data_IF_957047729413
#
_entry.id   IF_957047729413
#
_cell.length_a   1.000
_cell.length_b   1.000
_cell.length_c   1.000
_cell.angle_alpha   90.00
_cell.angle_beta   90.00
_cell.angle_gamma   90.00
#
_symmetry.space_group_name_H-M   'P 1'
#
loop_
_entity.id
_entity.type
_entity.pdbx_description
1 polymer ?
#
# COMPACT_ATOMS: atom_id res chain seq x y z
N UNK A 1 41.51 47.99 -16.22
CA UNK A 1 40.03 47.44 -17.19
C UNK A 1 39.92 46.86 -16.50
N UNK A 2 38.96 46.52 -15.29
CA UNK A 2 37.43 46.67 -14.61
C UNK A 2 36.47 45.89 -15.75
N UNK A 3 36.11 44.62 -14.82
CA UNK A 3 35.26 44.15 -15.14
C UNK A 3 34.52 43.33 -13.74
N UNK A 4 34.25 43.95 -13.06
CA UNK A 4 33.59 43.46 -11.73
C UNK A 4 31.70 43.76 -11.97
N UNK A 5 31.16 43.12 -11.77
CA UNK A 5 29.67 43.29 -11.06
C UNK A 5 28.68 42.34 -12.58
N UNK A 6 28.05 41.61 -12.08
CA UNK A 6 26.88 41.21 -11.30
C UNK A 6 26.97 40.13 -10.83
N UNK A 7 26.93 39.61 -9.34
CA UNK A 7 26.59 38.67 -8.79
C UNK A 7 24.80 38.53 -8.34
N UNK A 8 24.27 38.36 -9.07
CA UNK A 8 22.63 38.37 -8.51
C UNK A 8 22.05 36.96 -8.02
N UNK A 9 21.67 37.33 -6.55
CA UNK A 9 21.37 36.15 -5.53
C UNK A 9 19.89 35.33 -6.44
N UNK A 10 20.23 33.57 -5.65
CA UNK A 10 18.65 33.06 -5.96
C UNK A 10 18.59 31.80 -7.01
N UNK A 11 19.96 31.24 -7.46
CA UNK A 11 19.64 29.77 -7.63
C UNK A 11 18.62 29.16 -6.90
N UNK A 12 17.26 28.56 -6.99
CA UNK A 12 16.17 27.43 -6.14
C UNK A 12 16.13 26.73 -7.23
N UNK A 13 16.89 25.14 -6.17
CA UNK A 13 17.20 24.27 -7.46
C UNK A 13 16.53 22.97 -6.83
N UNK A 14 16.00 22.15 -7.88
CA UNK A 14 15.46 20.96 -7.61
C UNK A 14 16.26 19.99 -6.80
N UNK A 15 16.00 19.55 -5.82
CA UNK A 15 17.39 18.52 -5.32
C UNK A 15 16.93 16.93 -5.60
N UNK A 16 17.23 16.36 -6.54
CA UNK A 16 17.47 15.13 -6.67
C UNK A 16 18.08 13.82 -5.95
N UNK A 17 17.77 13.15 -4.88
CA UNK A 17 18.51 12.20 -4.14
C UNK A 17 17.96 11.16 -4.99
N UNK A 18 19.49 10.34 -5.52
CA UNK A 18 19.19 9.22 -6.10
C UNK A 18 19.21 7.62 -5.24
N UNK A 19 18.72 7.01 -4.68
CA UNK A 19 19.19 5.89 -4.37
C UNK A 19 18.63 4.84 -4.88
N UNK A 20 19.42 4.06 -5.91
CA UNK A 20 19.58 2.97 -6.20
C UNK A 20 19.73 2.82 -8.24
N UNK A 21 19.46 2.07 -8.30
CA UNK A 21 19.59 1.14 -10.21
C UNK A 21 18.59 0.55 -9.64
N UNK A 22 17.68 0.75 -10.82
CA UNK A 22 16.07 -0.28 -11.20
C UNK A 22 16.51 -1.98 -11.46
N UNK A 23 16.38 -2.42 -10.35
CA UNK A 23 16.09 -4.21 -10.57
C UNK A 23 14.63 -4.36 -10.71
N UNK A 24 14.48 -4.36 -12.06
CA UNK A 24 13.61 -5.60 -12.44
C UNK A 24 12.07 -6.46 -11.30
N UNK A 25 11.79 -5.78 -10.81
CA UNK A 25 10.55 -6.52 -10.26
C UNK A 25 9.74 -5.43 -10.50
N UNK A 26 9.60 -3.95 -10.46
CA UNK A 26 8.67 -3.16 -10.06
C UNK A 26 7.82 -2.51 -11.69
N UNK A 27 7.46 -1.86 -12.26
CA UNK A 27 6.36 -1.30 -12.93
C UNK A 27 6.85 0.01 -12.58
N UNK A 28 7.42 0.88 -13.37
CA UNK A 28 7.81 2.38 -13.37
C UNK A 28 6.36 2.90 -13.09
N UNK A 29 6.02 4.16 -12.39
CA UNK A 29 4.86 4.92 -12.48
C UNK A 29 4.96 5.64 -13.77
N UNK A 30 3.66 5.25 -14.47
CA UNK A 30 3.58 5.83 -15.85
C UNK A 30 3.99 7.39 -15.96
N UNK A 31 4.97 7.83 -16.97
CA UNK A 31 5.59 9.13 -17.10
C UNK A 31 4.71 9.91 -16.89
N UNK A 32 3.52 10.16 -17.37
CA UNK A 32 2.70 11.84 -17.19
C UNK A 32 2.18 11.53 -15.69
N UNK A 33 2.14 10.35 -14.60
CA UNK A 33 1.78 10.66 -13.47
C UNK A 33 2.97 11.76 -12.86
N UNK A 34 4.39 11.01 -13.05
CA UNK A 34 5.15 11.61 -12.66
C UNK A 34 5.75 13.39 -12.81
N UNK A 35 5.38 13.59 -13.93
CA UNK A 35 5.65 15.24 -14.76
C UNK A 35 4.51 15.47 -14.32
N UNK A 36 2.88 15.31 -14.04
CA UNK A 36 1.97 15.97 -13.05
C UNK A 36 2.45 16.06 -11.38
N UNK A 37 2.95 15.34 -10.70
CA UNK A 37 3.00 15.06 -9.45
C UNK A 37 4.21 16.56 -9.06
N UNK A 38 5.24 16.25 -10.11
CA UNK A 38 6.34 17.29 -10.56
C UNK A 38 5.94 18.70 -10.54
N UNK A 39 4.95 18.66 -11.83
CA UNK A 39 4.67 20.30 -11.70
C UNK A 39 3.45 20.55 -11.08
N UNK A 40 2.66 19.79 -10.22
CA UNK A 40 1.93 20.51 -8.84
C UNK A 40 2.74 20.38 -7.80
N UNK A 41 3.94 20.09 -7.68
CA UNK A 41 4.89 20.36 -6.49
C UNK A 41 5.66 21.62 -7.29
N UNK A 42 5.71 22.31 -8.11
CA UNK A 42 5.94 23.66 -8.14
C UNK A 42 4.72 24.95 -8.54
N UNK A 43 3.63 24.35 -9.01
CA UNK A 43 2.68 25.05 -9.14
C UNK A 43 2.04 25.75 -7.86
N UNK A 44 2.08 24.37 -6.26
CA UNK A 44 1.39 24.94 -5.47
C UNK A 44 2.64 25.49 -4.25
N UNK A 45 3.92 25.36 -4.34
CA UNK A 45 5.12 25.40 -3.53
C UNK A 45 4.98 26.75 -2.76
N UNK A 46 5.07 26.75 -1.88
CA UNK A 46 4.92 28.09 -1.19
C UNK A 46 6.45 28.83 -1.40
N UNK A 47 5.83 29.93 -2.21
CA UNK A 47 7.40 30.63 -2.07
C UNK A 47 8.25 31.37 -1.37
N UNK A 48 7.76 31.30 -0.26
CA UNK A 48 8.13 31.99 1.03
C UNK A 48 9.13 31.34 1.87
N UNK A 49 8.68 30.27 1.84
CA UNK A 49 9.92 28.94 2.18
C UNK A 49 11.34 29.25 2.01
N UNK A 50 12.24 28.52 2.49
CA UNK A 50 13.46 28.73 1.76
C UNK A 50 13.97 27.02 1.26
N UNK A 51 13.31 26.39 1.35
CA UNK A 51 13.43 25.21 1.10
C UNK A 51 13.25 24.31 -0.01
N UNK A 52 14.00 23.30 -0.61
CA UNK A 52 13.60 22.98 -2.20
C UNK A 52 12.43 22.14 -2.23
N UNK A 53 11.64 21.73 -2.96
CA UNK A 53 11.36 20.95 -3.84
C UNK A 53 12.55 19.43 -4.05
N UNK A 54 11.96 18.61 -2.87
CA UNK A 54 12.94 17.21 -2.72
C UNK A 54 12.24 16.19 -3.87
N UNK A 55 12.86 15.92 -4.64
CA UNK A 55 12.39 14.55 -5.50
C UNK A 55 13.08 13.57 -4.67
N UNK A 56 12.85 12.11 -4.33
CA UNK A 56 13.36 11.26 -3.76
C UNK A 56 12.91 9.55 -4.51
N UNK A 57 14.14 8.94 -5.06
CA UNK A 57 13.80 8.16 -5.95
C UNK A 57 14.44 6.89 -5.00
N UNK A 58 13.47 5.88 -4.94
CA UNK A 58 13.52 4.58 -4.11
C UNK A 58 13.12 3.22 -4.96
N UNK A 59 14.01 1.90 -4.53
CA UNK A 59 13.44 1.22 -5.66
C UNK A 59 11.72 0.68 -5.48
N UNK A 60 11.30 1.06 -4.72
CA UNK A 60 10.11 0.24 -4.40
C UNK A 60 9.30 1.62 -4.57
N UNK A 61 9.22 3.19 -4.74
CA UNK A 61 8.29 4.45 -5.09
C UNK A 61 9.42 5.00 -4.88
N UNK A 62 8.51 6.62 -5.79
CA UNK A 62 9.03 7.80 -5.56
C UNK A 62 8.13 9.13 -5.16
N UNK A 63 9.05 9.82 -4.16
CA UNK A 63 8.64 10.65 -3.08
C UNK A 63 8.57 12.21 -3.99
N UNK A 64 7.61 13.01 -3.93
CA UNK A 64 7.99 14.09 -4.02
C UNK A 64 7.39 15.25 -3.55
N UNK A 65 8.19 15.65 -2.44
CA UNK A 65 7.97 16.48 -1.64
C UNK A 65 8.47 18.52 -1.18
N UNK A 66 7.05 18.79 -1.59
CA UNK A 66 6.81 20.27 -1.86
C UNK A 66 6.90 21.29 -0.60
N UNK A 67 7.47 22.46 -0.46
CA UNK A 67 7.46 22.79 1.19
C UNK A 67 5.94 23.91 0.43
N UNK A 68 5.68 23.88 2.39
CA UNK A 68 4.17 24.32 2.61
C UNK A 68 3.12 23.20 2.82
N UNK A 69 2.05 23.86 3.49
CA UNK A 69 0.38 22.58 3.25
C UNK A 69 -0.62 22.62 2.60
N UNK A 70 -1.55 21.93 2.03
CA UNK A 70 -2.82 22.10 1.09
C UNK A 70 -3.16 23.41 0.85
N UNK A 71 -3.30 23.88 -0.75
CA UNK A 71 -4.19 25.34 -0.45
C UNK A 71 -5.73 25.06 -0.11
N UNK A 72 -6.21 25.98 0.52
CA UNK A 72 -7.33 26.09 1.13
C UNK A 72 -7.88 25.56 1.87
N UNK A 73 -9.26 24.88 1.83
CA UNK A 73 -9.86 23.30 2.58
C UNK A 73 -9.29 22.57 1.93
N UNK A 74 -8.36 22.09 0.90
CA UNK A 74 -7.73 20.93 0.56
C UNK A 74 -7.17 19.77 1.86
N UNK A 75 -7.61 18.41 1.44
CA UNK A 75 -7.23 17.38 2.37
C UNK A 75 -7.08 16.03 1.46
N UNK A 76 -5.99 15.46 1.91
CA UNK A 76 -5.97 14.37 1.34
C UNK A 76 -7.00 13.19 0.94
N UNK A 77 -8.09 13.47 1.92
CA UNK A 77 -9.17 12.65 1.72
C UNK A 77 -10.48 13.51 0.05
N UNK A 78 -10.26 14.73 -0.37
CA UNK A 78 -10.78 15.49 -1.23
C UNK A 78 -10.05 15.88 -2.25
N UNK A 79 -8.98 15.71 -2.41
CA UNK A 79 -7.49 15.98 -3.26
C UNK A 79 -8.10 15.51 -4.88
N UNK A 80 -8.90 14.53 -4.70
CA UNK A 80 -9.57 14.29 -5.99
C UNK A 80 -11.03 14.56 -6.75
N UNK A 81 -11.71 14.93 -5.95
CA UNK A 81 -12.82 15.66 -5.98
C UNK A 81 -12.81 17.07 -5.77
N UNK A 82 -12.32 18.06 -4.82
CA UNK A 82 -11.87 19.48 -4.64
C UNK A 82 -11.58 19.76 -6.05
N UNK A 83 -11.87 20.96 -6.45
CA UNK A 83 -11.48 21.91 -7.20
C UNK A 83 -10.28 22.30 -7.26
N UNK A 84 -9.15 22.65 -8.30
CA UNK A 84 -7.95 22.97 -7.94
C UNK A 84 -7.72 24.26 -7.82
N UNK A 85 -7.22 24.86 -7.08
CA UNK A 85 -6.87 26.33 -6.72
C UNK A 85 -5.48 26.49 -6.46
N UNK A 86 -4.58 26.64 -7.51
CA UNK A 86 -3.49 27.31 -7.80
C UNK A 86 -2.90 28.29 -6.66
N UNK A 87 -1.83 28.18 -5.84
CA UNK A 87 -1.15 28.71 -4.49
C UNK A 87 -0.71 30.18 -5.69
N UNK A 88 0.16 29.61 -7.07
CA UNK A 88 0.67 30.36 -7.96
C UNK A 88 -0.14 30.67 -9.14
N UNK A 89 -0.96 31.45 -9.55
CA UNK A 89 -1.58 31.03 -11.10
C UNK A 89 -0.73 32.20 -12.24
N UNK A 90 0.43 32.81 -11.77
CA UNK A 90 0.84 32.99 -12.63
C UNK A 90 2.02 31.79 -13.10
N UNK A 91 2.77 31.16 -12.48
CA UNK A 91 3.18 29.74 -12.91
C UNK A 91 1.95 29.03 -13.38
N UNK A 92 1.20 29.00 -12.90
CA UNK A 92 0.06 27.74 -13.83
C UNK A 92 -0.38 28.45 -14.97
N UNK A 93 -0.43 29.50 -15.40
CA UNK A 93 -0.80 29.83 -16.61
C UNK A 93 0.20 29.76 -17.47
N UNK A 94 1.45 30.45 -16.80
CA UNK A 94 2.68 30.06 -18.15
C UNK A 94 3.01 28.54 -18.15
N UNK A 95 2.85 27.66 -17.72
CA UNK A 95 2.98 26.15 -17.77
C UNK A 95 1.77 25.62 -19.35
N UNK A 96 0.73 26.25 -18.58
CA UNK A 96 -0.21 26.22 -20.19
C UNK A 96 -0.13 26.48 -20.81
N UNK A 97 0.87 27.51 -21.08
CA UNK A 97 1.02 28.68 -22.49
C UNK A 97 1.89 27.63 -23.37
N UNK A 98 3.01 26.40 -23.09
CA UNK A 98 3.62 25.69 -23.58
C UNK A 98 3.06 24.44 -24.96
N UNK A 99 3.65 24.33 -25.90
CA UNK A 99 3.23 23.62 -26.76
C UNK A 99 2.70 22.30 -26.27
N UNK A 100 3.65 21.67 -25.30
CA UNK A 100 2.94 20.23 -24.68
C UNK A 100 3.52 20.68 -22.83
N UNK A 101 2.34 20.97 -22.54
CA UNK A 101 1.68 21.25 -21.61
C UNK A 101 2.27 20.22 -20.45
N UNK A 102 3.11 20.02 -19.39
CA UNK A 102 3.40 19.31 -18.53
C UNK A 102 2.41 18.45 -17.89
N UNK A 103 1.48 19.93 -17.52
CA UNK A 103 0.05 19.69 -16.49
C UNK A 103 -1.05 19.64 -17.45
N UNK A 104 -1.94 18.22 -16.69
CA UNK A 104 -3.27 18.46 -16.87
C UNK A 104 -3.88 19.83 -16.71
N UNK A 105 -5.05 20.38 -16.98
CA UNK A 105 -5.84 21.34 -17.05
C UNK A 105 -6.17 21.66 -15.25
N UNK A 106 -6.60 22.77 -14.72
CA UNK A 106 -6.55 22.88 -13.45
C UNK A 106 -7.72 22.38 -12.80
N UNK A 107 -7.58 21.38 -12.07
CA UNK A 107 -8.56 20.31 -11.43
C UNK A 107 -9.02 18.91 -11.77
N UNK A 108 -8.17 18.86 -13.54
CA UNK A 108 -8.60 17.17 -13.86
C UNK A 108 -6.90 16.56 -13.41
N UNK A 109 -5.46 16.83 -13.25
CA UNK A 109 -4.69 16.37 -12.93
C UNK A 109 -4.24 15.58 -12.06
N UNK A 110 -5.05 16.16 -10.96
CA UNK A 110 -4.95 14.64 -9.83
C UNK A 110 -5.48 13.76 -10.28
N UNK A 111 -7.00 13.78 -10.77
CA UNK A 111 -7.91 12.54 -11.44
C UNK A 111 -7.38 11.50 -12.15
N UNK A 112 -6.36 11.96 -13.07
CA UNK A 112 -5.94 11.89 -14.02
C UNK A 112 -4.74 10.85 -13.35
N UNK A 113 -3.69 11.21 -12.41
CA UNK A 113 -3.36 10.28 -11.77
C UNK A 113 -3.31 9.12 -10.78
N UNK A 114 -4.89 9.50 -10.83
CA UNK A 114 -5.45 8.10 -10.15
C UNK A 114 -5.67 7.04 -11.10
N UNK A 115 -6.08 7.59 -12.16
CA UNK A 115 -6.53 7.04 -13.25
C UNK A 115 -5.19 6.47 -14.10
N UNK A 116 -4.60 6.85 -14.50
CA UNK A 116 -3.44 5.93 -14.83
C UNK A 116 -2.31 5.33 -14.03
N UNK A 117 -2.22 5.66 -13.07
CA UNK A 117 -1.87 4.15 -11.66
C UNK A 117 -2.96 3.37 -11.68
N UNK A 118 -3.98 3.15 -11.93
CA UNK A 118 -4.88 2.11 -12.21
C UNK A 118 -4.83 1.62 -13.37
N UNK A 119 -4.63 2.13 -14.18
CA UNK A 119 -4.62 1.82 -15.38
C UNK A 119 -3.22 0.85 -15.69
N UNK A 120 -2.31 1.43 -14.98
CA UNK A 120 -0.80 0.50 -14.41
C UNK A 120 -1.16 -0.90 -13.63
N UNK A 121 -2.47 -0.98 -13.06
CA UNK A 121 -2.23 -1.87 -12.03
C UNK A 121 -1.08 -1.70 -10.70
N UNK A 122 -0.82 -0.20 -10.48
CA UNK A 122 0.00 0.36 -9.83
C UNK A 122 -0.90 1.04 -8.44
N UNK A 123 -0.40 0.60 -7.26
CA UNK A 123 -1.34 1.49 -5.80
C UNK A 123 -1.50 2.86 -6.44
N UNK A 124 -2.50 3.55 -5.91
CA UNK A 124 -3.12 5.01 -5.75
C UNK A 124 -1.72 5.63 -5.64
N UNK A 125 -2.16 6.98 -6.25
CA UNK A 125 -0.88 8.02 -5.69
C UNK A 125 -1.27 8.31 -4.02
N UNK A 126 -0.54 8.94 -3.16
CA UNK A 126 -0.97 8.91 -2.06
C UNK A 126 -0.25 10.49 -1.30
N UNK A 127 -1.11 11.26 -0.66
CA UNK A 127 -1.08 12.45 -0.82
C UNK A 127 -0.93 12.59 1.17
N UNK A 128 0.02 13.54 1.56
CA UNK A 128 0.09 13.49 2.81
C UNK A 128 0.65 14.75 3.32
N UNK A 129 0.72 15.56 4.10
CA UNK A 129 0.77 16.59 5.11
C UNK A 129 1.94 16.10 5.81
N UNK A 130 2.98 16.83 6.09
CA UNK A 130 4.23 16.39 7.00
C UNK A 130 4.03 18.22 8.07
N UNK A 131 3.47 17.85 9.09
CA UNK A 131 3.63 19.24 10.33
C UNK A 131 4.26 19.52 11.58
N UNK A 132 5.21 17.84 11.33
CA UNK A 132 6.04 17.65 12.39
C UNK A 132 7.34 18.15 11.96
N UNK A 133 7.60 18.53 11.23
CA UNK A 133 8.81 19.78 10.75
C UNK A 133 8.67 20.93 11.07
N UNK A 134 10.08 21.18 11.59
CA UNK A 134 10.59 23.32 11.29
C UNK A 134 9.51 23.93 10.34
N UNK A 135 9.26 23.00 8.99
CA UNK A 135 8.84 23.38 7.95
C UNK A 135 7.97 22.73 7.30
N UNK A 136 6.77 23.11 7.18
CA UNK A 136 5.53 22.29 6.53
C UNK A 136 6.08 21.89 5.47
N UNK A 137 5.05 20.25 4.95
CA UNK A 137 5.37 20.23 3.92
C UNK A 137 4.27 19.37 3.17
N UNK A 138 3.88 19.44 1.74
CA UNK A 138 3.10 18.34 0.75
C UNK A 138 4.10 17.03 0.80
N UNK A 139 4.08 16.11 1.10
CA UNK A 139 4.45 14.87 0.08
C UNK A 139 3.59 14.14 -0.21
N UNK A 140 3.77 13.93 -1.95
CA UNK A 140 2.88 12.87 -2.79
C UNK A 140 4.00 11.82 -2.87
N UNK A 141 3.18 10.70 -2.90
CA UNK A 141 4.49 9.14 -3.20
C UNK A 141 3.49 8.25 -4.42
N UNK A 142 4.57 8.01 -4.89
CA UNK A 142 3.83 6.95 -6.31
C UNK A 142 4.96 5.15 -5.80
N UNK A 143 4.36 4.55 -5.49
CA UNK A 143 4.62 3.14 -5.47
C UNK A 143 4.64 2.81 -6.76
N UNK A 144 5.62 2.04 -6.91
CA UNK A 144 5.73 1.10 -8.22
C UNK A 144 5.72 -0.10 -7.80
N UNK A 145 4.76 -0.37 -6.90
CA UNK A 145 4.34 -1.75 -6.48
C UNK A 145 2.43 -2.14 -6.98
N UNK A 146 2.72 -3.55 -7.39
CA UNK A 146 1.51 -3.90 -8.33
C UNK A 146 0.44 -4.20 -7.19
N UNK A 147 -0.65 -3.37 -7.30
CA UNK A 147 -2.02 -3.79 -6.56
C UNK A 147 -2.19 -5.55 -6.67
N UNK A 148 -1.96 -5.75 -5.72
CA UNK A 148 -2.75 -7.54 -5.79
C UNK A 148 -3.86 -7.77 -6.50
N UNK A 149 -4.18 -8.66 -7.61
CA UNK A 149 -5.11 -8.94 -8.11
C UNK A 149 -6.29 -8.76 -7.34
N UNK A 150 -7.54 -8.42 -8.28
CA UNK A 150 -8.74 -8.28 -7.01
C UNK A 150 -9.36 -9.65 -6.92
N UNK A 151 -9.36 -10.68 -7.32
CA UNK A 151 -9.81 -11.70 -6.70
C UNK A 151 -8.98 -12.05 -5.31
N UNK A 152 -7.58 -11.96 -5.74
CA UNK A 152 -6.51 -12.14 -4.15
C UNK A 152 -6.91 -10.94 -3.05
N UNK A 153 -7.81 -9.86 -3.52
CA UNK A 153 -7.87 -8.71 -2.38
C UNK A 153 -9.31 -9.46 -1.86
N UNK A 154 -10.01 -9.64 -2.57
CA UNK A 154 -11.34 -10.55 -2.03
C UNK A 154 -10.94 -12.02 -1.67
N UNK A 155 -10.40 -12.69 -2.21
CA UNK A 155 -10.24 -14.14 -1.20
C UNK A 155 -9.58 -13.57 0.20
N UNK A 156 -9.02 -12.73 0.36
CA UNK A 156 -8.32 -12.27 1.69
C UNK A 156 -9.73 -11.53 3.08
N UNK A 157 -10.28 -11.48 1.78
CA UNK A 157 -11.60 -10.69 2.42
C UNK A 157 -12.24 -11.29 3.12
N UNK A 158 -12.59 -12.21 1.84
CA UNK A 158 -13.59 -13.27 2.85
C UNK A 158 -13.15 -14.20 3.67
N UNK A 159 -11.73 -14.94 3.88
CA UNK A 159 -11.21 -15.54 4.60
C UNK A 159 -11.30 -14.93 6.01
N UNK A 160 -10.95 -13.36 6.25
CA UNK A 160 -11.17 -12.58 7.70
C UNK A 160 -12.42 -12.31 8.12
N UNK A 161 -13.55 -12.60 6.83
CA UNK A 161 -14.85 -11.27 7.19
C UNK A 161 -15.76 -12.52 7.13
N UNK A 162 -15.90 -13.23 6.27
CA UNK A 162 -16.49 -14.51 5.98
C UNK A 162 -17.42 -14.50 4.51
N UNK A 163 -18.65 -14.29 4.23
CA UNK A 163 -19.60 -14.35 3.09
C UNK A 163 -19.44 -12.93 2.36
N UNK A 164 -18.96 -13.14 1.32
CA UNK A 164 -19.01 -11.87 0.78
C UNK A 164 -20.51 -11.38 -0.32
N UNK A 165 -20.86 -10.35 0.26
CA UNK A 165 -21.91 -9.86 -0.19
C UNK A 165 -21.46 -8.66 -1.80
N UNK A 166 -22.47 -8.40 -3.05
CA UNK A 166 -22.02 -7.36 -4.29
C UNK A 166 -21.56 -5.72 -3.10
N UNK A 167 -21.99 -5.49 -2.56
CA UNK A 167 -21.52 -3.93 -2.12
C UNK A 167 -20.41 -4.60 -1.36
N UNK A 168 -19.96 -5.78 -0.64
CA UNK A 168 -18.62 -5.57 0.15
C UNK A 168 -17.71 -5.70 -1.32
N UNK A 169 -17.47 -6.68 -2.10
CA UNK A 169 -16.85 -6.21 -3.29
C UNK A 169 -16.89 -5.58 -4.35
N UNK A 170 -18.09 -4.24 -4.18
CA UNK A 170 -17.68 -2.95 -4.79
C UNK A 170 -16.86 -2.12 -4.01
N UNK A 171 -16.71 -2.25 -2.91
CA UNK A 171 -15.87 -1.48 -1.46
C UNK A 171 -14.28 -1.99 -1.73
N UNK A 172 -14.23 -3.18 -2.10
CA UNK A 172 -12.60 -3.90 -1.97
C UNK A 172 -12.30 -3.49 -3.40
N UNK A 173 -13.40 -3.91 -4.46
CA UNK A 173 -12.46 -3.14 -5.86
C UNK A 173 -13.08 -2.14 -6.07
N UNK A 174 -13.50 -1.16 -5.60
CA UNK A 174 -13.95 0.15 -6.09
C UNK A 174 -14.55 0.74 -7.19
N UNK A 175 -15.35 -0.57 -7.37
CA UNK A 175 -16.47 -0.36 -8.76
C UNK A 175 -17.62 -0.22 -8.63
N UNK A 176 -18.35 -0.36 -10.08
CA UNK A 176 -19.86 0.05 -9.83
C UNK A 176 -20.67 -1.39 -9.46
N UNK A 177 -21.85 -1.12 -9.16
CA UNK A 177 -22.70 -2.39 -8.70
C UNK A 177 -22.59 -3.63 -9.89
N UNK A 178 -23.22 -2.92 -11.73
CA UNK A 178 -22.98 -3.78 -12.31
C UNK A 178 -21.74 -4.43 -12.72
N UNK A 179 -20.65 -3.63 -12.80
CA UNK A 179 -19.39 -4.67 -12.78
C UNK A 179 -18.83 -5.62 -11.45
N UNK A 180 -19.39 -5.32 -10.50
CA UNK A 180 -19.12 -6.42 -9.57
C UNK A 180 -19.96 -7.75 -9.90
N UNK A 181 -21.23 -7.28 -10.12
CA UNK A 181 -21.79 -8.17 -10.41
C UNK A 181 -21.79 -9.60 -11.98
N UNK A 182 -21.12 -9.18 -12.84
CA UNK A 182 -20.54 -9.90 -13.64
C UNK A 182 -19.19 -9.99 -13.37
N UNK A 183 -18.37 -9.55 -12.51
CA UNK A 183 -17.61 -10.56 -11.74
C UNK A 183 -17.52 -11.47 -10.92
N UNK A 184 -18.46 -11.41 -9.78
CA UNK A 184 -18.90 -12.38 -9.65
C UNK A 184 -19.32 -13.61 -9.98
N UNK A 185 -20.49 -13.25 -11.41
CA UNK A 185 -20.89 -14.46 -11.97
C UNK A 185 -19.69 -15.40 -12.59
N UNK A 186 -18.69 -14.57 -13.51
CA UNK A 186 -17.19 -14.67 -13.75
C UNK A 186 -16.48 -15.61 -13.23
N UNK A 187 -16.69 -15.34 -11.78
CA UNK A 187 -16.01 -16.16 -10.38
C UNK A 187 -16.91 -17.35 -9.99
N UNK A 188 -18.30 -17.26 -9.98
CA UNK A 188 -19.25 -18.63 -10.03
C UNK A 188 -19.32 -19.36 -10.95
N UNK A 189 -19.00 -18.96 -12.23
CA UNK A 189 -18.74 -19.87 -13.74
C UNK A 189 -17.59 -20.50 -13.96
N UNK A 190 -16.22 -19.50 -13.21
CA UNK A 190 -14.81 -20.39 -12.85
C UNK A 190 -14.69 -21.76 -11.74
N UNK A 191 -15.60 -21.36 -10.81
CA UNK A 191 -16.35 -22.38 -10.06
C UNK A 191 -15.31 -22.16 -8.79
N UNK A 192 -14.86 -20.75 -8.58
CA UNK A 192 -13.79 -20.64 -6.99
C UNK A 192 -14.72 -19.42 -6.63
N UNK A 193 -15.69 -19.23 -6.54
CA UNK A 193 -16.52 -18.84 -6.01
C UNK A 193 -18.76 -19.26 -5.77
N UNK A 194 -19.14 -19.88 -4.38
CA UNK A 194 -20.12 -20.69 -4.92
C UNK A 194 -20.69 -19.56 -4.36
N UNK A 195 -22.41 -19.65 -5.10
CA UNK A 195 -23.51 -18.64 -4.62
C UNK A 195 -24.01 -19.37 -3.29
N UNK A 196 -24.62 -18.69 -2.00
CA UNK A 196 -25.24 -19.10 -1.18
C UNK A 196 -26.74 -19.38 -1.73
N UNK A 197 -27.56 -20.22 -1.97
CA UNK A 197 -28.67 -20.08 -2.31
C UNK A 197 -29.70 -20.25 -1.02
N UNK A 198 -29.16 -20.29 0.34
CA UNK A 198 -29.96 -20.63 1.34
C UNK A 198 -31.30 -19.55 1.65
N UNK A 199 -32.16 -19.28 1.02
CA UNK A 199 -33.59 -19.02 0.72
C UNK A 199 -33.90 -17.72 1.74
N UNK A 200 -34.86 -16.89 0.98
CA UNK A 200 -35.94 -16.01 0.75
C UNK A 200 -35.46 -14.66 0.59
N UNK A 201 -35.80 -13.83 1.37
CA UNK A 201 -36.03 -12.45 1.10
C UNK A 201 -34.52 -11.93 1.64
N UNK A 202 -33.20 -12.59 1.58
CA UNK A 202 -31.97 -12.51 2.28
C UNK A 202 -30.68 -11.90 0.91
N UNK A 203 -30.31 -10.71 1.36
CA UNK A 203 -28.95 -10.70 0.82
C UNK A 203 -28.20 -11.62 -0.62
N UNK A 204 -28.20 -11.69 -1.34
CA UNK A 204 -27.15 -12.65 -2.13
C UNK A 204 -25.59 -12.31 -1.47
N UNK A 205 -25.31 -13.90 -0.91
CA UNK A 205 -23.97 -13.47 -0.37
C UNK A 205 -23.19 -14.78 -1.23
N UNK A 206 -21.66 -14.85 -1.44
CA UNK A 206 -21.23 -15.51 -2.11
C UNK A 206 -19.77 -16.38 -1.00
N UNK A 207 -19.42 -17.71 -1.12
CA UNK A 207 -18.69 -18.20 -0.57
C UNK A 207 -17.37 -18.95 -0.97
N UNK A 208 -16.20 -19.02 -0.78
CA UNK A 208 -15.33 -19.68 -1.22
C UNK A 208 -15.54 -21.12 -0.88
N UNK A 209 -15.66 -21.98 -2.17
CA UNK A 209 -15.66 -23.74 -1.90
C UNK A 209 -14.37 -23.67 -0.69
N UNK A 210 -15.18 -24.43 0.28
CA UNK A 210 -14.95 -25.11 1.06
C UNK A 210 -13.47 -26.28 0.77
N UNK A 211 -11.92 -25.86 0.86
CA UNK A 211 -11.24 -26.37 0.96
C UNK A 211 -10.69 -26.93 2.18
N UNK A 212 -12.05 -27.93 2.25
CA UNK A 212 -11.41 -29.31 2.88
C UNK A 212 -10.28 -29.58 2.18
N UNK A 213 -9.60 -30.51 3.10
CA UNK A 213 -8.20 -31.48 2.15
C UNK A 213 -9.44 -32.75 1.88
N UNK A 214 -8.98 -32.73 1.08
CA UNK A 214 -10.36 -33.96 0.00
C UNK A 214 -9.93 -35.51 1.10
N UNK A 215 -11.14 -35.46 2.30
CA UNK A 215 -11.12 -36.71 2.83
C UNK A 215 -11.55 -37.87 2.33
N UNK A 216 -11.44 -38.33 0.67
CA UNK A 216 -11.75 -39.08 -0.21
C UNK A 216 -10.51 -39.48 -1.24
N UNK A 217 -9.32 -40.57 -0.43
CA UNK A 217 -9.40 -41.34 -1.54
C UNK A 217 -7.79 -40.86 -2.20
N UNK A 218 -6.63 -40.58 -1.24
CA UNK A 218 -5.80 -41.60 -2.22
C UNK A 218 -5.07 -42.68 -1.29
N UNK A 219 -5.65 -43.80 -1.45
CA UNK A 219 -5.07 -44.99 -1.01
C UNK A 219 -3.65 -44.75 -2.14
N UNK A 220 -2.52 -44.75 -1.91
CA UNK A 220 -1.35 -44.97 -1.69
C UNK A 220 -1.01 -46.70 -1.75
N UNK A 221 -1.02 -47.42 -2.57
CA UNK A 221 -1.00 -49.26 -2.66
C UNK A 221 0.36 -49.30 -2.06
N UNK A 222 1.39 -48.20 -2.17
CA UNK A 222 3.29 -48.84 -1.51
C UNK A 222 3.39 -48.50 -0.22
N UNK A 223 2.48 -48.02 0.71
CA UNK A 223 3.13 -47.51 1.90
C UNK A 223 2.58 -48.54 3.07
N UNK A 224 1.52 -49.81 2.57
CA UNK A 224 1.08 -50.58 3.22
C UNK A 224 1.97 -51.89 3.72
N UNK A 225 2.67 -52.16 2.95
CA UNK A 225 3.86 -53.55 2.66
C UNK A 225 5.28 -53.16 3.75
N UNK A 226 5.54 -52.19 4.11
CA UNK A 226 6.53 -51.99 5.32
C UNK A 226 5.88 -52.54 6.95
N UNK A 227 4.40 -52.33 7.08
CA UNK A 227 4.76 -52.33 8.57
C UNK A 227 4.20 -54.11 8.84
N UNK A 228 4.28 -55.06 7.97
CA UNK A 228 4.00 -56.17 8.50
C UNK A 228 5.26 -57.57 8.71
N UNK A 229 6.41 -57.08 8.72
CA UNK A 229 7.71 -57.81 8.91
C UNK A 229 8.50 -56.81 9.66
N UNK A 230 8.43 -57.03 11.17
CA UNK A 230 9.39 -56.96 11.53
C UNK A 230 9.01 -56.60 13.30
N UNK A 231 9.17 -58.73 14.06
CA UNK A 231 8.85 -58.99 15.38
C UNK A 231 9.92 -58.13 16.42
N UNK A 232 9.49 -57.71 17.12
CA UNK A 232 9.95 -57.09 18.50
C UNK A 232 10.90 -58.21 18.91
N UNK A 233 12.14 -57.73 19.74
CA UNK A 233 13.29 -58.32 20.39
C UNK A 233 13.63 -57.07 21.46
N UNK A 234 12.50 -57.77 22.64
CA UNK A 234 13.60 -57.23 24.38
C UNK A 234 14.79 -57.68 24.26
N UNK A 235 15.22 -56.57 25.22
CA UNK A 235 16.40 -57.05 26.42
C UNK A 235 17.09 -55.42 26.39
N UNK A 236 16.61 -54.95 27.99
CA UNK A 236 16.77 -55.60 29.35
C UNK A 236 18.39 -55.53 29.86
N UNK A 237 18.36 -54.47 30.16
CA UNK A 237 19.86 -54.47 31.37
C UNK A 237 19.46 -53.30 32.08
N UNK A 238 19.61 -53.13 33.65
CA UNK A 238 19.64 -52.22 34.87
C UNK A 238 21.19 -52.23 34.96
N UNK A 239 21.68 -50.81 34.96
CA UNK A 239 22.47 -50.31 36.28
C UNK A 239 22.30 -49.24 36.62
N UNK A 240 22.48 -49.12 38.33
CA UNK A 240 21.65 -47.93 39.02
C UNK A 240 23.17 -47.14 39.91
N UNK A 241 22.90 -46.21 39.97
CA UNK A 241 22.82 -45.07 41.07
C UNK A 241 24.13 -44.62 41.44
N UNK A 242 24.63 -43.59 41.09
CA UNK A 242 25.57 -42.33 41.78
C UNK A 242 25.51 -41.34 41.51
N UNK A 243 25.40 -40.14 42.13
CA UNK A 243 25.62 -39.55 43.49
C UNK A 243 26.20 -38.31 43.15
N UNK A 244 25.80 -37.07 43.93
CA UNK A 244 26.24 -36.07 44.31
C UNK A 244 26.00 -34.60 43.50
N UNK A 245 25.23 -33.77 44.06
CA UNK A 245 25.49 -32.25 44.77
C UNK A 245 25.34 -30.81 43.80
N UNK A 246 24.55 -30.53 44.40
CA UNK A 246 24.55 -28.90 44.64
C UNK A 246 23.59 -27.88 43.38
N UNK A 247 22.77 -27.12 43.52
CA UNK A 247 22.09 -26.78 44.39
C UNK A 247 20.99 -25.49 43.98
N UNK A 248 19.75 -25.63 44.86
CA UNK A 248 18.94 -24.29 45.36
C UNK A 248 17.85 -23.36 44.48
N UNK A 249 16.96 -23.65 44.75
CA UNK A 249 15.45 -23.41 44.59
C UNK A 249 15.43 -22.51 45.72
N UNK A 250 14.69 -20.93 45.66
CA UNK A 250 13.22 -21.09 45.25
C UNK A 250 12.93 -19.57 45.59
N UNK A 251 12.08 -18.63 45.76
CA UNK A 251 11.21 -18.04 44.82
C UNK A 251 10.39 -16.45 45.06
N UNK A 252 9.80 -16.20 43.86
CA UNK A 252 8.46 -15.12 44.02
C UNK A 252 8.66 -13.91 45.19
N UNK A 253 8.60 -13.01 45.03
CA UNK A 253 6.87 -12.51 45.18
C UNK A 253 7.02 -10.66 44.98
N UNK A 254 5.74 -10.33 44.65
CA UNK A 254 5.36 -8.56 44.84
C UNK A 254 5.91 -7.86 45.96
N UNK A 255 6.10 -6.30 45.22
CA UNK A 255 4.86 -5.27 45.69
C UNK A 255 5.35 -4.00 45.43
N UNK A 256 4.47 -3.30 45.06
CA UNK A 256 4.10 -1.86 45.27
C UNK A 256 3.94 -1.40 46.12
N UNK A 257 4.28 0.02 46.73
CA UNK A 257 2.82 0.57 46.31
C UNK A 257 3.10 2.59 46.46
N UNK A 258 2.53 3.11 45.78
CA UNK A 258 2.25 4.12 45.85
C UNK A 258 2.65 5.99 46.71
N UNK A 259 2.49 6.84 46.40
CA UNK A 259 2.30 8.28 47.21
C UNK A 259 3.50 8.89 47.16
N UNK A 260 3.56 10.19 46.97
CA UNK A 260 2.96 11.65 47.30
C UNK A 260 3.33 12.86 46.44
N UNK A 261 1.75 13.91 46.39
CA UNK A 261 2.68 14.89 46.03
C UNK A 261 3.75 15.85 46.54
N UNK A 262 4.33 16.64 46.09
CA UNK A 262 5.09 17.80 46.16
C UNK A 262 4.70 19.19 45.19
#
# INVERSE_FOLDING_TARGET
MMASVLRGKGSQRIKTQRSCAWTKRGSRPPDRVIKEAITNAVVHRDYRMSRDIQIRIFDNRIEVESPGLFPGTITPSNIGKAGSFARNPLVARNLREFPEPPNVDAGEGVCMMFAEMRTANLFPPSFAEIRETAQPSVLVTLRNEERPPIWEQVSDWIDRHGPLANSDLCQIAEVDALKASKMLKRWVEQGVLLKDNSGGKRLTVYLKPSTAPSSLGWYDPLSAELAINHPARASGLDVRVEGSRRGRWYPLSHRAPTGTRG
#
